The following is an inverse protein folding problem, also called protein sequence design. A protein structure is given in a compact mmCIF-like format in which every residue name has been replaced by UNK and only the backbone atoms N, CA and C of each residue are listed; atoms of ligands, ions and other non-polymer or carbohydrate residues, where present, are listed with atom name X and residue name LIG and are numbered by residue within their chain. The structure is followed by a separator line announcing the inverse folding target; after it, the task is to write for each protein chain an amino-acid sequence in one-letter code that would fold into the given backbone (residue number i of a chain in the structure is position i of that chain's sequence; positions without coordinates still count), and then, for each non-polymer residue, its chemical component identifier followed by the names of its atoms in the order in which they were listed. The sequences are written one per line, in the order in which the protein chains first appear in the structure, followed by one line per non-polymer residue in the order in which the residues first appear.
data_IF_981352390265
#
_entry.id   IF_981352390265
#
_cell.length_a   1.000
_cell.length_b   1.000
_cell.length_c   1.000
_cell.angle_alpha   90.00
_cell.angle_beta   90.00
_cell.angle_gamma   90.00
#
_symmetry.space_group_name_H-M   'P 1'
#
loop_
_entity.id
_entity.type
_entity.pdbx_description
1 polymer ?
#
# COMPACT_ATOMS: atom_id res chain seq x y z
N UNK A 1 -19.38 25.13 -0.60
CA UNK A 1 -18.93 25.03 0.87
C UNK A 1 -17.57 25.87 0.99
N UNK A 2 -17.12 26.52 1.81
CA UNK A 2 -15.56 26.51 2.45
C UNK A 2 -14.95 27.73 1.65
N UNK A 3 -15.58 28.87 1.09
CA UNK A 3 -15.35 30.21 0.53
C UNK A 3 -14.65 31.12 1.83
N UNK A 4 -15.43 31.37 3.20
CA UNK A 4 -14.97 32.20 3.99
C UNK A 4 -14.64 31.82 5.24
N UNK A 5 -14.36 29.87 4.89
CA UNK A 5 -13.89 29.56 6.15
C UNK A 5 -13.47 28.19 6.10
N UNK A 6 -12.00 28.03 5.91
CA UNK A 6 -11.39 27.15 5.58
C UNK A 6 -11.80 25.44 6.28
N UNK A 7 -12.50 26.08 7.46
CA UNK A 7 -12.79 24.67 8.25
C UNK A 7 -14.12 23.91 8.04
N UNK A 8 -14.73 24.45 6.81
CA UNK A 8 -15.51 24.14 5.84
C UNK A 8 -15.54 23.67 4.45
N UNK A 9 -14.20 23.60 4.38
CA UNK A 9 -13.05 22.68 3.37
C UNK A 9 -13.70 21.21 3.53
N UNK A 10 -14.42 20.69 2.86
CA UNK A 10 -14.60 18.64 2.47
C UNK A 10 -13.21 18.50 2.08
N UNK A 11 -12.30 17.85 3.19
CA UNK A 11 -11.20 17.48 2.82
C UNK A 11 -10.82 16.05 1.98
N UNK A 12 -9.99 16.24 1.29
CA UNK A 12 -10.60 15.26 -0.40
C UNK A 12 -10.01 15.26 -1.05
N UNK A 13 -9.08 14.29 -1.85
CA UNK A 13 -8.29 14.93 -3.10
C UNK A 13 -8.25 13.58 -4.24
N UNK A 14 -8.69 13.59 -5.60
CA UNK A 14 -8.35 12.51 -6.31
C UNK A 14 -6.83 11.96 -6.20
N UNK A 15 -6.92 11.02 -7.09
CA UNK A 15 -5.82 10.17 -7.25
C UNK A 15 -5.62 8.30 -7.30
N UNK A 16 -6.70 8.26 -7.42
CA UNK A 16 -6.88 6.37 -7.30
C UNK A 16 -6.22 6.05 -8.67
N UNK A 17 -7.11 6.80 -9.65
CA UNK A 17 -6.71 6.53 -11.64
C UNK A 17 -5.63 6.73 -11.46
N UNK A 18 -4.62 8.08 -11.50
CA UNK A 18 -3.40 8.55 -11.47
C UNK A 18 -2.20 8.28 -10.84
N UNK A 19 -2.45 7.49 -9.60
CA UNK A 19 -1.41 6.78 -8.67
C UNK A 19 -0.49 6.58 -9.63
N UNK A 20 -1.10 5.24 -10.29
CA UNK A 20 0.16 4.22 -10.96
C UNK A 20 0.95 5.00 -12.34
N UNK A 21 0.15 5.88 -12.88
CA UNK A 21 1.05 6.93 -14.02
C UNK A 21 1.88 7.72 -13.62
N UNK A 22 1.40 8.49 -12.11
CA UNK A 22 2.07 9.18 -12.10
C UNK A 22 3.52 8.81 -11.15
N UNK A 23 3.40 7.66 -10.45
CA UNK A 23 4.44 6.99 -9.88
C UNK A 23 5.23 6.85 -10.61
N UNK A 24 5.27 6.06 -12.17
CA UNK A 24 5.89 5.36 -13.28
C UNK A 24 6.29 6.88 -13.48
N UNK A 25 5.88 8.13 -13.75
CA UNK A 25 6.74 8.80 -14.58
C UNK A 25 7.40 9.63 -13.62
N UNK A 26 6.87 9.75 -12.23
CA UNK A 26 8.12 10.18 -11.61
C UNK A 26 9.24 9.90 -10.69
N UNK A 27 9.23 8.53 -10.52
CA UNK A 27 9.83 6.97 -10.36
C UNK A 27 10.67 6.77 -10.98
N UNK A 28 9.91 5.92 -12.22
CA UNK A 28 10.76 4.67 -12.71
C UNK A 28 11.37 5.53 -13.85
N UNK A 29 10.60 6.31 -14.76
CA UNK A 29 11.28 6.90 -15.73
C UNK A 29 12.03 8.45 -15.81
N UNK A 30 12.10 8.88 -14.77
CA UNK A 30 13.27 9.00 -13.95
C UNK A 30 14.26 8.70 -13.22
N UNK A 31 14.17 7.47 -13.41
CA UNK A 31 15.54 6.87 -12.74
C UNK A 31 15.93 6.89 -11.35
N UNK A 32 14.68 7.13 -10.62
CA UNK A 32 14.81 7.48 -8.91
C UNK A 32 14.31 6.32 -8.32
N UNK A 33 13.89 4.93 -9.15
CA UNK A 33 13.49 3.66 -8.37
C UNK A 33 13.65 2.95 -9.92
N UNK A 34 13.80 1.88 -9.43
CA UNK A 34 13.58 0.69 -10.49
C UNK A 34 12.28 0.01 -10.54
N UNK A 35 12.23 -0.29 -11.86
CA UNK A 35 10.62 -1.50 -11.82
C UNK A 35 9.78 -2.07 -10.52
N UNK A 36 11.17 -3.02 -10.42
CA UNK A 36 10.86 -3.95 -9.33
C UNK A 36 10.39 -3.31 -8.45
N UNK A 37 11.32 -2.09 -7.89
CA UNK A 37 10.93 -1.48 -6.57
C UNK A 37 9.71 -0.61 -6.76
N UNK A 38 8.82 -0.09 -7.89
CA UNK A 38 7.70 0.23 -8.29
C UNK A 38 6.77 -0.54 -8.27
N UNK A 39 6.53 -1.88 -8.38
CA UNK A 39 5.94 -3.18 -8.72
C UNK A 39 5.71 -3.25 -6.95
N UNK A 40 6.91 -3.58 -5.90
CA UNK A 40 7.24 -3.34 -4.47
C UNK A 40 6.42 -2.88 -3.99
N UNK A 41 6.38 -1.46 -3.94
CA UNK A 41 5.68 0.00 -3.46
C UNK A 41 4.29 -0.23 -3.47
N UNK A 42 4.04 -0.03 -5.02
CA UNK A 42 2.64 -0.05 -5.41
C UNK A 42 1.66 -1.17 -5.06
N UNK A 43 1.97 -2.45 -5.34
CA UNK A 43 1.65 -3.72 -5.14
C UNK A 43 2.04 -5.15 -3.44
N UNK A 44 3.15 -5.35 -3.99
CA UNK A 44 3.82 -6.40 -2.44
C UNK A 44 4.09 -5.41 -1.41
N UNK A 45 4.63 -4.68 -1.10
CA UNK A 45 4.68 -4.31 0.62
C UNK A 45 3.06 -4.11 0.98
N UNK A 46 2.19 -3.64 0.14
CA UNK A 46 0.69 -3.21 0.21
C UNK A 46 0.21 -4.97 0.91
N UNK A 47 0.28 -5.63 -0.30
CA UNK A 47 -0.11 -7.00 0.39
C UNK A 47 0.46 -7.21 1.78
N UNK A 48 1.82 -7.79 1.84
CA UNK A 48 2.61 -7.96 2.91
C UNK A 48 2.04 -7.48 4.04
N UNK A 49 1.87 -5.89 4.09
CA UNK A 49 1.49 -5.03 5.33
C UNK A 49 0.46 -6.12 5.39
N UNK A 50 -0.59 -5.69 4.95
CA UNK A 50 -1.87 -6.40 4.84
C UNK A 50 -2.25 -7.45 5.02
N UNK A 51 -1.14 -8.50 4.80
CA UNK A 51 -1.63 -10.11 5.37
C UNK A 51 -1.71 -10.84 4.65
N UNK A 52 -1.99 -10.54 2.96
CA UNK A 52 -2.28 -10.79 1.66
C UNK A 52 -1.56 -11.47 0.73
N UNK A 53 -0.23 -11.68 1.10
CA UNK A 53 1.14 -11.79 0.05
C UNK A 53 1.36 -13.49 0.10
N UNK A 54 0.85 -14.08 -0.83
CA UNK A 54 1.95 -13.83 -2.32
C UNK A 54 -0.01 -14.07 -2.78
N UNK A 55 -0.94 -14.43 -1.95
CA UNK A 55 -1.94 -14.18 -2.72
C UNK A 55 -2.58 -12.63 -3.82
N UNK A 56 -2.36 -12.13 -3.32
CA UNK A 56 -1.89 -9.93 -4.00
C UNK A 56 -0.59 -9.44 -4.02
N UNK A 57 -0.16 -9.29 -5.00
CA UNK A 57 1.35 -8.15 -5.48
C UNK A 57 1.92 -9.23 -5.73
N UNK A 58 1.73 -10.16 -6.00
CA UNK A 58 3.09 -11.00 -6.82
C UNK A 58 1.95 -12.05 -7.93
N UNK A 59 2.91 -12.04 -9.34
CA UNK A 59 2.80 -12.76 -10.43
C UNK A 59 3.12 -14.07 -10.20
N UNK A 60 2.32 -15.34 -9.39
CA UNK A 60 3.06 -16.31 -9.35
C UNK A 60 1.58 -17.43 -9.49
N UNK A 61 2.17 -19.12 -9.97
CA UNK A 61 1.29 -19.63 -9.37
C UNK A 61 0.38 -19.75 -8.19
N UNK A 62 -1.05 -19.71 -8.22
CA UNK A 62 -1.64 -19.62 -6.55
C UNK A 62 -1.83 -18.40 -6.15
N UNK A 63 -1.44 -17.22 -7.01
CA UNK A 63 -1.60 -16.00 -6.41
C UNK A 63 -3.09 -15.68 -7.30
N UNK A 64 -3.78 -14.54 -6.65
CA UNK A 64 -5.42 -14.21 -7.44
C UNK A 64 -4.66 -13.38 -8.41
N UNK A 65 -5.50 -13.59 -9.60
CA UNK A 65 -5.05 -13.31 -11.32
C UNK A 65 -5.91 -11.95 -11.15
N UNK A 66 -4.60 -10.45 -10.38
CA UNK A 66 -5.21 -9.46 -10.31
C UNK A 66 -3.89 -8.49 -11.34
N UNK A 67 -3.87 -8.85 -12.24
CA UNK A 67 -2.73 -8.06 -13.36
C UNK A 67 -3.18 -7.01 -14.08
N UNK A 68 -2.23 -5.93 -14.39
CA UNK A 68 -2.34 -4.71 -14.81
C UNK A 68 -1.23 -5.22 -16.23
N UNK A 69 -1.40 -4.85 -17.61
CA UNK A 69 -0.73 -4.26 -18.54
C UNK A 69 -0.41 -3.15 -19.03
N UNK A 70 1.07 -2.45 -18.80
CA UNK A 70 1.17 -0.80 -19.29
C UNK A 70 1.86 -1.16 -20.47
N UNK A 71 1.19 -0.08 -21.83
CA UNK A 71 1.79 0.21 -22.92
C UNK A 71 1.84 1.74 -23.00
N UNK A 72 2.84 2.43 -23.82
CA UNK A 72 2.92 4.04 -23.76
C UNK A 72 3.28 3.87 -25.62
N UNK A 73 1.80 4.93 -26.03
CA UNK A 73 1.92 5.13 -27.70
C UNK A 73 1.66 6.25 -28.53
N UNK A 74 1.07 7.08 -27.32
CA UNK A 74 0.49 8.27 -28.01
C UNK A 74 1.31 9.66 -27.21
N UNK A 75 0.89 11.06 -27.88
CA UNK A 75 1.56 12.17 -28.08
C UNK A 75 0.91 13.53 -27.82
N UNK A 76 1.74 14.37 -27.11
CA UNK A 76 1.23 15.50 -26.44
C UNK A 76 1.42 16.11 -24.94
N UNK A 77 1.48 14.80 -23.62
CA UNK A 77 1.62 15.02 -22.83
C UNK A 77 2.36 13.57 -22.35
N UNK A 78 3.55 13.51 -22.21
CA UNK A 78 4.37 12.46 -21.81
C UNK A 78 4.49 11.82 -20.48
N UNK A 79 3.25 10.98 -20.34
CA UNK A 79 2.60 10.28 -19.45
C UNK A 79 3.97 8.58 -19.50
N UNK A 80 4.36 8.28 -19.02
CA UNK A 80 5.15 6.62 -19.47
C UNK A 80 3.93 5.57 -18.36
N UNK A 81 3.74 4.65 -19.23
CA UNK A 81 2.80 3.51 -18.30
C UNK A 81 1.44 3.78 -18.15
N UNK A 82 0.76 3.91 -18.88
CA UNK A 82 -0.90 3.64 -18.53
C UNK A 82 -1.21 2.07 -19.05
N UNK A 83 -2.10 1.76 -18.07
CA UNK A 83 -2.76 0.56 -18.05
C UNK A 83 -3.70 0.56 -19.22
N UNK A 84 -2.96 -0.41 -20.42
CA UNK A 84 -4.35 -0.72 -21.18
C UNK A 84 -4.94 -1.86 -20.98
N UNK A 85 -5.03 -2.68 -20.03
CA UNK A 85 -5.70 -4.12 -20.05
C UNK A 85 -5.59 -4.21 -18.57
N UNK A 86 -6.87 -3.79 -17.57
CA UNK A 86 -6.40 -4.42 -16.58
C UNK A 86 -7.08 -6.05 -16.19
N UNK A 87 -6.86 -7.19 -15.92
CA UNK A 87 -7.30 -7.78 -14.99
C UNK A 87 -7.98 -8.32 -13.85
N UNK A 88 -8.81 -8.40 -13.23
CA UNK A 88 -9.07 -8.34 -12.40
C UNK A 88 -10.01 -10.29 -12.07
N UNK A 89 -9.39 -10.66 -11.14
CA UNK A 89 -10.31 -12.06 -10.93
C UNK A 89 -9.94 -13.11 -12.18
N UNK A 90 -9.18 -12.95 -12.63
CA UNK A 90 -9.15 -13.22 -14.18
C UNK A 90 -10.60 -13.31 -15.40
N UNK A 91 -10.72 -12.07 -15.15
CA UNK A 91 -11.74 -11.67 -15.72
C UNK A 91 -11.05 -10.14 -16.43
N UNK A 92 -11.08 -10.01 -18.14
CA UNK A 92 -10.41 -8.77 -18.28
C UNK A 92 -11.87 -7.34 -18.14
N UNK A 93 -11.50 -6.63 -16.99
CA UNK A 93 -12.02 -5.64 -16.84
C UNK A 93 -12.15 -3.99 -17.50
N UNK A 94 -11.13 -3.85 -17.58
CA UNK A 94 -10.40 -2.77 -18.60
C UNK A 94 -9.79 -3.07 -19.70
N UNK A 95 -10.22 -2.28 -21.14
CA UNK A 95 -9.60 -2.75 -22.36
C UNK A 95 -9.95 -1.65 -23.04
N UNK A 96 -8.97 -0.79 -24.50
CA UNK A 96 -9.08 -0.16 -25.52
C UNK A 96 -10.39 1.62 -24.95
N UNK A 97 -9.71 1.30 -23.66
CA UNK A 97 -10.13 2.50 -22.88
C UNK A 97 -12.00 2.12 -22.32
N UNK A 98 -12.20 1.02 -22.14
CA UNK A 98 -13.66 0.87 -22.13
C UNK A 98 -13.53 -0.05 -20.69
N UNK A 99 -14.15 0.39 -19.85
CA UNK A 99 -14.89 -0.16 -18.47
C UNK A 99 -15.42 -1.63 -18.97
N UNK A 100 -15.69 -2.15 -18.29
CA UNK A 100 -16.59 -3.54 -18.63
C UNK A 100 -16.17 -4.36 -17.51
N UNK A 101 -17.35 -3.84 -16.27
CA UNK A 101 -17.68 -4.52 -14.90
C UNK A 101 -19.01 -4.61 -14.49
N UNK A 102 -19.55 -5.34 -13.46
CA UNK A 102 -20.54 -5.10 -13.62
C UNK A 102 -20.40 -4.58 -11.68
N UNK A 103 -21.42 -3.55 -11.19
CA UNK A 103 -20.90 -3.61 -9.24
C UNK A 103 -21.55 -4.46 -8.65
N UNK A 104 -20.94 -4.79 -7.74
CA UNK A 104 -20.80 -5.96 -6.94
C UNK A 104 -20.00 -6.79 -7.15
N UNK A 105 -18.93 -6.72 -8.18
CA UNK A 105 -18.15 -8.17 -8.63
C UNK A 105 -16.72 -7.81 -7.90
N UNK A 106 -16.46 -7.28 -7.36
CA UNK A 106 -15.55 -7.23 -6.04
C UNK A 106 -15.75 -7.98 -4.99
N UNK A 107 -14.99 -8.56 -4.20
CA UNK A 107 -15.40 -9.39 -3.27
C UNK A 107 -14.43 -9.06 -1.58
N UNK A 108 -15.06 -8.61 -0.71
CA UNK A 108 -14.31 -8.66 0.49
C UNK A 108 -13.04 -9.28 0.85
N UNK A 109 -11.97 -9.03 1.18
CA UNK A 109 -10.50 -9.90 1.56
C UNK A 109 -10.24 -9.86 2.74
N UNK A 110 -10.74 -10.90 3.67
CA UNK A 110 -10.43 -10.41 5.41
C UNK A 110 -8.83 -10.58 5.41
N UNK A 111 -8.77 -9.59 6.34
CA UNK A 111 -6.95 -9.29 6.65
C UNK A 111 -6.95 -10.52 8.18
N UNK A 112 -6.32 -11.37 8.11
CA UNK A 112 -5.47 -12.10 8.98
C UNK A 112 -4.68 -10.77 9.97
N UNK A 113 -5.14 -11.01 11.21
CA UNK A 113 -3.85 -9.84 12.44
C UNK A 113 -3.04 -10.76 12.32
N UNK A 114 -1.91 -10.00 13.01
CA UNK A 114 -0.12 -10.60 13.51
C UNK A 114 0.58 -10.44 12.21
N UNK A 115 0.35 -9.37 10.62
CA UNK A 115 0.82 -9.90 9.99
C UNK A 115 2.42 -9.76 9.95
N UNK A 116 2.86 -11.08 9.06
CA UNK A 116 4.72 -11.18 9.54
C UNK A 116 5.49 -9.90 9.42
N UNK A 117 5.15 -8.91 8.48
CA UNK A 117 6.01 -8.26 8.01
C UNK A 117 5.97 -7.06 9.19
N UNK A 118 4.72 -6.58 9.84
CA UNK A 118 4.57 -5.56 10.81
C UNK A 118 5.01 -6.23 11.97
N UNK A 119 5.04 -7.53 12.56
CA UNK A 119 5.33 -8.04 13.96
C UNK A 119 6.36 -9.07 13.96
N UNK A 120 7.32 -9.09 12.86
CA UNK A 120 8.08 -10.11 13.06
C UNK A 120 8.99 -9.80 14.16
N UNK A 121 9.25 -8.42 14.76
CA UNK A 121 9.83 -7.90 15.71
C UNK A 121 9.01 -8.07 17.30
N UNK A 122 8.24 -7.95 17.23
CA UNK A 122 7.31 -7.39 18.28
C UNK A 122 7.86 -8.67 19.23
N UNK A 123 7.35 -9.47 19.10
CA UNK A 123 7.70 -10.88 20.06
C UNK A 123 9.19 -10.85 21.04
N UNK A 124 10.19 -10.90 20.29
CA UNK A 124 11.89 -10.25 20.33
C UNK A 124 11.77 -9.05 21.37
N UNK A 125 11.04 -7.84 20.71
CA UNK A 125 11.02 -6.64 21.35
C UNK A 125 10.43 -7.18 22.77
N UNK A 126 9.47 -7.22 22.81
CA UNK A 126 8.76 -7.84 24.30
C UNK A 126 9.68 -8.51 24.97
N UNK A 127 10.09 -9.10 25.17
CA UNK A 127 11.24 -10.19 25.56
C UNK A 127 12.09 -8.92 26.64
N UNK A 128 12.75 -8.03 25.10
CA UNK A 128 14.19 -7.23 26.12
C UNK A 128 13.89 -6.07 26.54
N UNK A 129 12.36 -5.90 25.98
CA UNK A 129 11.93 -4.65 27.32
C UNK A 129 11.16 -4.62 28.05
N UNK A 130 11.57 -5.84 28.60
CA UNK A 130 11.51 -5.99 30.12
C UNK A 130 12.13 -5.12 30.82
N UNK A 131 11.10 -3.76 31.45
CA UNK A 131 11.88 -3.53 32.70
C UNK A 131 11.69 -3.79 34.24
N UNK A 132 13.46 -3.74 34.22
CA UNK A 132 13.68 -4.10 35.35
C UNK A 132 13.67 -3.04 36.23
N UNK A 133 12.97 -3.54 37.55
CA UNK A 133 12.98 -2.71 38.63
C UNK A 133 14.35 -2.57 39.65
N UNK A 134 14.83 -1.31 39.62
CA UNK A 134 16.17 -1.61 40.50
C UNK A 134 15.89 -1.81 41.61
N UNK A 135 16.45 -2.96 42.42
CA UNK A 135 16.27 -3.49 43.57
C UNK A 135 16.87 -2.30 44.80
N UNK A 136 15.66 -1.95 45.58
CA UNK A 136 15.99 -1.09 46.55
C UNK A 136 16.25 -1.18 47.81
N UNK A 137 16.89 -1.77 48.34
CA UNK A 137 17.24 -2.24 49.86
C UNK A 137 17.06 -1.35 50.62
N UNK A 138 16.17 -0.75 50.79
CA UNK A 138 15.75 0.23 52.35
C UNK A 138 14.64 1.02 51.91
N UNK A 139 13.59 1.32 52.72
CA UNK A 139 12.35 2.05 52.93
C UNK A 139 13.27 3.76 52.73
N UNK A 140 12.34 4.54 51.33
CA UNK A 140 12.73 5.56 51.47
C UNK A 140 13.04 6.99 52.36
N UNK A 141 13.89 6.74 53.09
CA UNK A 141 13.89 8.74 54.46
C UNK A 141 13.80 9.29 53.93
N UNK A 142 12.79 10.09 53.69
CA UNK A 142 12.38 11.40 53.73
C UNK A 142 13.37 12.62 54.43
N UNK A 143 14.07 13.24 53.83
CA UNK A 143 14.87 13.84 54.68
C UNK A 143 13.90 15.14 55.48
N UNK A 144 13.93 15.32 56.54
CA UNK A 144 13.47 16.57 57.98
C UNK A 144 13.82 17.43 57.29
N UNK A 145 13.54 18.45 56.70
CA UNK A 145 13.97 19.61 56.86
C UNK A 145 13.58 20.82 57.86
#
# INVERSE_FOLDING_TARGET
MGLNDFTKIPNGVNGIEDRMGIAWERGVYRAKIDPMKFVSITSSMAAKIFNIYPRKGRIAIGSDADVAIDYNVYEGQVIHGIAETTISRGKVVWTKNQLQTTPGSGKFIPLLPFSPIAYASHEQRAQVMIVCKIPVDGDYHKPSF
#
